data_IF_982799784123
#
_entry.id   IF_982799784123
#
_cell.length_a   1.000
_cell.length_b   1.000
_cell.length_c   1.000
_cell.angle_alpha   90.00
_cell.angle_beta   90.00
_cell.angle_gamma   90.00
#
_symmetry.space_group_name_H-M   'P 1'
#
loop_
_entity.id
_entity.type
_entity.pdbx_description
1 polymer ?
#
# COMPACT_ATOMS: atom_id res chain seq x y z
N UNK A 1 2.77 7.16 39.10
CA UNK A 1 3.04 8.22 37.95
C UNK A 1 3.07 9.86 38.37
N UNK A 2 4.72 10.22 37.76
CA UNK A 2 4.71 12.11 38.11
C UNK A 2 3.86 12.03 36.67
N UNK A 3 3.88 13.42 36.19
CA UNK A 3 3.37 14.30 35.46
C UNK A 3 4.00 13.99 34.11
N UNK A 4 5.46 13.87 33.87
CA UNK A 4 6.63 13.93 32.76
C UNK A 4 6.37 12.52 32.37
N UNK A 5 5.84 11.22 33.32
CA UNK A 5 5.56 9.62 33.02
C UNK A 5 4.48 9.80 32.24
N UNK A 6 3.58 10.56 32.13
CA UNK A 6 2.03 10.53 31.46
C UNK A 6 2.19 11.27 30.38
N UNK A 7 2.52 11.88 30.55
CA UNK A 7 2.82 12.57 29.52
C UNK A 7 3.79 12.08 28.54
N UNK A 8 4.47 11.51 28.41
CA UNK A 8 5.91 10.22 28.02
C UNK A 8 5.00 8.85 27.14
N UNK A 9 4.28 8.69 28.17
CA UNK A 9 3.42 7.01 27.66
C UNK A 9 2.18 7.49 26.85
N UNK A 10 1.44 9.21 26.91
CA UNK A 10 0.23 9.64 25.57
C UNK A 10 0.87 9.46 24.38
N UNK A 11 2.44 10.10 24.44
CA UNK A 11 3.41 10.30 23.87
C UNK A 11 3.73 8.79 22.65
N UNK A 12 4.33 7.99 23.44
CA UNK A 12 4.35 6.46 23.03
C UNK A 12 3.07 5.89 22.77
N UNK A 13 1.71 6.15 23.14
CA UNK A 13 0.61 5.43 22.71
C UNK A 13 0.33 6.19 20.93
N UNK A 14 0.27 7.37 20.98
CA UNK A 14 0.16 8.18 19.90
C UNK A 14 1.12 7.55 18.88
N UNK A 15 2.91 7.72 19.13
CA UNK A 15 3.76 6.77 18.22
C UNK A 15 3.48 5.51 17.66
N UNK A 16 2.46 4.77 18.99
CA UNK A 16 2.14 3.23 18.47
C UNK A 16 1.05 3.11 17.72
N UNK A 17 0.41 3.99 17.62
CA UNK A 17 -0.82 4.11 16.56
C UNK A 17 -0.40 4.66 15.39
N UNK A 18 0.11 5.48 15.05
CA UNK A 18 0.91 5.95 14.11
C UNK A 18 1.79 4.92 13.14
N UNK A 19 2.35 4.44 14.05
CA UNK A 19 2.95 2.83 12.95
C UNK A 19 2.00 1.52 13.20
N UNK A 20 1.11 1.43 13.72
CA UNK A 20 0.17 0.67 13.15
C UNK A 20 -0.70 1.18 12.06
N UNK A 21 -1.15 2.38 11.87
CA UNK A 21 -2.09 2.94 10.82
C UNK A 21 -0.45 2.63 9.54
N UNK A 22 0.26 3.19 9.57
CA UNK A 22 1.35 2.43 8.68
C UNK A 22 2.29 1.43 8.09
N UNK A 23 1.37 0.41 8.92
CA UNK A 23 1.87 -0.78 8.84
C UNK A 23 0.24 -1.35 7.94
N UNK A 24 -0.59 -1.29 7.77
CA UNK A 24 -1.96 -1.27 7.76
C UNK A 24 -1.70 -0.61 5.91
N UNK A 25 -1.03 0.60 5.70
CA UNK A 25 -1.10 1.39 4.42
C UNK A 25 0.71 0.29 3.72
N UNK A 26 1.44 0.04 4.48
CA UNK A 26 2.11 -0.79 3.80
C UNK A 26 1.46 -2.33 3.22
N UNK A 27 0.95 -2.45 4.29
CA UNK A 27 0.48 -4.35 3.58
C UNK A 27 -0.81 -4.01 3.08
N UNK A 28 -1.61 -2.77 2.41
CA UNK A 28 -2.12 -2.51 1.26
C UNK A 28 -1.65 -2.56 -0.23
N UNK A 29 -0.45 -2.13 -0.04
CA UNK A 29 0.75 -1.71 -1.03
C UNK A 29 1.19 -2.66 -1.57
N UNK A 30 1.81 -4.20 -0.57
CA UNK A 30 2.32 -5.00 -0.57
C UNK A 30 1.14 -6.35 -1.79
N UNK A 31 -0.39 -6.14 -1.30
CA UNK A 31 -1.41 -6.64 -1.67
C UNK A 31 -1.28 -6.45 -3.11
N UNK A 32 -1.29 -5.12 -3.58
CA UNK A 32 -1.72 -4.86 -4.61
C UNK A 32 -0.34 -4.94 -5.55
N UNK A 33 0.58 -4.84 -5.03
CA UNK A 33 2.14 -4.62 -6.11
C UNK A 33 2.18 -6.36 -6.49
N UNK A 34 1.62 -7.05 -5.44
CA UNK A 34 1.58 -9.13 -6.05
C UNK A 34 0.79 -9.21 -6.45
N UNK A 35 -0.51 -8.41 -6.57
CA UNK A 35 -1.54 -8.39 -7.60
C UNK A 35 -1.32 -8.56 -9.14
N UNK A 36 -0.59 -6.73 -9.68
CA UNK A 36 0.22 -6.44 -10.71
C UNK A 36 1.23 -7.41 -10.96
N UNK A 37 2.22 -7.95 -9.99
CA UNK A 37 2.79 -9.43 -9.99
C UNK A 37 2.23 -10.56 -10.99
N UNK A 38 1.05 -10.46 -10.36
CA UNK A 38 0.46 -12.28 -10.93
C UNK A 38 -0.12 -11.78 -12.58
N UNK A 39 -0.77 -10.40 -12.59
CA UNK A 39 -1.28 -10.22 -13.93
C UNK A 39 0.04 -9.92 -14.91
N UNK A 40 0.99 -9.62 -14.49
CA UNK A 40 2.21 -9.48 -15.23
C UNK A 40 2.87 -10.51 -15.95
N UNK A 41 3.03 -11.57 -14.61
CA UNK A 41 3.14 -13.20 -15.14
C UNK A 41 1.96 -13.63 -16.22
N UNK A 42 0.96 -13.80 -15.76
CA UNK A 42 -0.23 -14.04 -16.89
C UNK A 42 -0.13 -13.15 -18.12
N UNK A 43 -0.12 -12.07 -18.34
CA UNK A 43 0.28 -11.16 -19.46
C UNK A 43 1.96 -11.86 -20.38
N UNK A 44 2.67 -11.93 -19.92
CA UNK A 44 3.96 -13.04 -19.96
C UNK A 44 3.21 -14.19 -20.96
N UNK A 45 2.51 -14.93 -20.56
CA UNK A 45 2.63 -15.81 -21.40
C UNK A 45 1.80 -15.64 -22.88
N UNK A 46 2.78 -16.56 -23.56
CA UNK A 46 2.58 -16.89 -25.42
C UNK A 46 0.99 -17.11 -26.02
N UNK A 47 0.03 -18.04 -24.98
CA UNK A 47 -1.25 -18.00 -25.38
C UNK A 47 -2.26 -16.80 -25.54
N UNK A 48 -1.95 -15.40 -25.24
CA UNK A 48 -2.85 -14.41 -25.42
C UNK A 48 -3.18 -13.49 -26.19
N UNK A 49 -3.76 -13.28 -26.24
CA UNK A 49 -4.98 -12.62 -27.50
C UNK A 49 -4.69 -11.02 -26.96
N UNK A 50 -4.72 -10.18 -27.90
CA UNK A 50 -4.15 -8.72 -28.02
C UNK A 50 -4.99 -8.00 -27.02
N UNK A 51 -6.29 -8.47 -27.20
CA UNK A 51 -7.80 -7.91 -26.08
C UNK A 51 -7.26 -8.46 -24.54
N UNK A 52 -7.01 -9.41 -24.18
CA UNK A 52 -6.09 -10.04 -23.13
C UNK A 52 -5.12 -9.05 -22.31
N UNK A 53 -4.29 -9.04 -23.27
CA UNK A 53 -3.25 -8.26 -23.01
C UNK A 53 -3.69 -6.81 -22.70
N UNK A 54 -4.67 -5.85 -23.37
CA UNK A 54 -4.70 -4.91 -23.64
C UNK A 54 -5.64 -4.76 -21.46
N UNK A 55 -6.31 -6.19 -21.64
CA UNK A 55 -7.24 -5.89 -20.37
C UNK A 55 -6.51 -5.94 -19.09
N UNK A 56 -5.36 -6.67 -18.96
CA UNK A 56 -4.00 -6.93 -17.94
C UNK A 56 -3.16 -5.49 -17.94
N UNK A 57 -3.11 -5.14 -18.89
CA UNK A 57 -2.54 -3.57 -18.78
C UNK A 57 -3.43 -2.55 -18.45
N UNK A 58 -4.61 -2.49 -18.82
CA UNK A 58 -5.50 -1.60 -18.31
C UNK A 58 -5.63 -1.75 -16.53
N UNK A 59 -6.03 -2.96 -15.98
CA UNK A 59 -5.81 -3.62 -14.22
C UNK A 59 -4.52 -3.54 -13.68
N UNK A 60 -2.96 -3.37 -14.61
CA UNK A 60 -2.02 -2.91 -13.90
C UNK A 60 -2.11 -1.55 -13.62
N UNK A 61 -2.05 -0.83 -14.53
CA UNK A 61 -2.95 0.62 -14.45
C UNK A 61 -3.76 1.20 -13.27
N UNK A 62 -4.31 0.38 -13.02
CA UNK A 62 -5.54 0.79 -12.05
C UNK A 62 -4.94 1.17 -10.85
N UNK A 63 -3.93 -0.92 -10.88
CA UNK A 63 -3.66 -0.86 -9.19
C UNK A 63 -2.33 0.03 -9.35
N UNK A 64 -1.41 0.43 -10.11
CA UNK A 64 -0.83 1.34 -10.11
C UNK A 64 -0.97 2.75 -9.19
N UNK A 65 -2.09 3.42 -10.08
CA UNK A 65 -3.05 4.28 -9.58
C UNK A 65 -3.32 4.05 -7.87
N UNK A 66 -3.63 3.06 -7.81
CA UNK A 66 -4.02 3.25 -6.06
C UNK A 66 -2.91 2.85 -5.24
N UNK A 67 -1.85 2.48 -5.47
CA UNK A 67 -0.37 2.31 -4.78
C UNK A 67 0.00 3.85 -4.88
N UNK A 68 -0.26 4.41 -5.90
CA UNK A 68 0.03 5.79 -5.94
C UNK A 68 -0.37 6.89 -4.98
N UNK A 69 -1.74 6.45 -4.47
CA UNK A 69 -2.79 6.98 -3.98
C UNK A 69 -2.35 7.00 -2.39
N UNK A 70 -2.14 5.24 -1.95
CA UNK A 70 -1.60 4.49 -0.72
C UNK A 70 -0.36 5.46 -0.43
N UNK A 71 0.88 5.64 -1.23
CA UNK A 71 1.96 6.19 -1.08
C UNK A 71 1.74 7.56 -0.77
N UNK A 72 1.08 8.41 -1.06
CA UNK A 72 0.16 9.74 -0.93
C UNK A 72 -0.30 9.81 0.33
N UNK A 73 -0.70 8.71 0.66
CA UNK A 73 -1.55 8.49 2.31
C UNK A 73 -0.66 8.27 2.99
N UNK A 74 0.20 7.57 2.83
CA UNK A 74 1.52 7.25 3.96
C UNK A 74 2.27 8.39 4.39
N UNK A 75 2.57 9.61 3.29
CA UNK A 75 2.97 10.72 3.34
C UNK A 75 2.72 11.18 4.18
N UNK A 76 1.51 11.58 4.09
CA UNK A 76 0.68 12.37 4.65
C UNK A 76 0.48 12.37 6.00
N UNK A 77 0.27 11.32 6.73
CA UNK A 77 0.40 10.77 8.10
C UNK A 77 1.59 10.81 8.35
N UNK A 78 2.92 10.76 8.26
CA UNK A 78 4.27 11.35 8.50
C UNK A 78 4.56 12.84 9.26
N UNK A 79 3.27 13.85 9.09
CA UNK A 79 3.20 15.20 9.95
C UNK A 79 2.35 15.36 10.81
#
# INVERSE_FOLDING_TARGET
MNQEQKEYKELLEQQLQNTKEQIQILDEMDFKLHEMKKIAEYAAGDGLSPEERSNSNKQIEQLKKEVDSLETLRYANYH
#
